data_IF_348930868497
#
_entry.id   IF_348930868497
#
_cell.length_a   1.000
_cell.length_b   1.000
_cell.length_c   1.000
_cell.angle_alpha   90.00
_cell.angle_beta   90.00
_cell.angle_gamma   90.00
#
_symmetry.space_group_name_H-M   'P 1'
#
loop_
_entity.id
_entity.type
_entity.pdbx_description
1 polymer ?
#
# COMPACT_ATOMS: atom_id res chain seq x y z
N UNK A 1 15.76 -9.22 -1.63
CA UNK A 1 14.34 -8.32 -2.27
C UNK A 1 14.52 -7.46 -3.13
N UNK A 2 13.74 -7.88 -4.57
CA UNK A 2 12.97 -7.08 -5.49
C UNK A 2 12.55 -5.64 -5.16
N UNK A 3 12.53 -4.32 -5.74
CA UNK A 3 11.89 -3.25 -5.27
C UNK A 3 10.41 -3.85 -5.29
N UNK A 4 9.86 -4.38 -6.10
CA UNK A 4 8.54 -4.62 -6.62
C UNK A 4 7.98 -6.15 -5.32
N UNK A 5 9.17 -6.76 -4.93
CA UNK A 5 8.35 -8.13 -4.03
C UNK A 5 8.41 -7.21 -2.84
N UNK A 6 9.13 -6.12 -2.35
CA UNK A 6 9.07 -5.20 -0.86
C UNK A 6 7.41 -4.41 -1.03
N UNK A 7 7.64 -3.33 -2.62
CA UNK A 7 6.23 -2.51 -2.51
C UNK A 7 5.01 -3.03 -2.81
N UNK A 8 5.02 -4.72 -3.75
CA UNK A 8 3.95 -5.60 -3.32
C UNK A 8 3.51 -5.77 -1.87
N UNK A 9 4.27 -6.65 -1.22
CA UNK A 9 3.76 -6.40 0.29
C UNK A 9 3.24 -5.47 1.23
N UNK A 10 4.17 -4.26 0.79
CA UNK A 10 3.92 -2.81 1.46
C UNK A 10 1.97 -2.76 1.13
N UNK A 11 2.32 -2.69 -0.09
CA UNK A 11 0.62 -2.60 -0.76
C UNK A 11 -0.26 -3.49 -0.12
N UNK A 12 -0.28 -4.58 -0.07
CA UNK A 12 -1.01 -5.60 0.47
C UNK A 12 -1.07 -5.14 2.54
N UNK A 13 -0.63 -4.83 3.06
CA UNK A 13 -0.58 -4.46 4.37
C UNK A 13 -1.00 -3.12 4.51
N UNK A 14 -0.92 -2.23 3.49
CA UNK A 14 -1.66 -1.28 3.92
C UNK A 14 -3.00 -0.96 3.72
N UNK A 15 -3.16 -1.88 2.01
CA UNK A 15 -4.49 -2.23 1.84
C UNK A 15 -5.70 -2.96 3.11
N UNK A 16 -4.92 -3.87 3.66
CA UNK A 16 -5.66 -4.42 4.76
C UNK A 16 -5.65 -3.66 5.45
N UNK A 17 -4.92 -2.90 6.14
CA UNK A 17 -4.73 -1.81 7.41
C UNK A 17 -6.68 -1.03 6.65
N UNK A 18 -6.14 -0.31 6.10
CA UNK A 18 -7.49 0.13 5.19
C UNK A 18 -8.57 -0.23 5.38
N UNK A 19 -8.91 -1.11 4.94
CA UNK A 19 -10.09 -2.33 4.60
C UNK A 19 -10.42 -2.25 6.13
N UNK A 20 -9.60 -2.45 7.17
CA UNK A 20 -10.26 -2.79 8.49
C UNK A 20 -10.25 -1.47 9.07
N UNK A 21 -9.95 -0.50 9.21
CA UNK A 21 -10.03 0.94 9.18
C UNK A 21 -11.32 0.83 9.21
N UNK A 22 -11.50 1.01 7.78
CA UNK A 22 -13.15 0.99 7.22
C UNK A 22 -14.22 0.45 8.07
N UNK A 23 -13.70 -0.75 8.76
CA UNK A 23 -15.05 -1.51 9.54
C UNK A 23 -15.02 -0.71 10.84
N UNK A 24 -13.89 0.05 11.01
CA UNK A 24 -14.00 0.81 12.63
C UNK A 24 -14.75 2.26 12.15
N UNK A 25 -15.19 2.26 10.52
CA UNK A 25 -16.54 3.89 10.22
C UNK A 25 -17.90 4.02 11.35
N UNK A 26 -18.07 4.80 11.72
CA UNK A 26 -19.10 4.39 12.40
C UNK A 26 -20.80 4.01 11.66
N UNK A 27 -21.23 3.75 11.78
CA UNK A 27 -22.80 3.56 11.32
C UNK A 27 -23.65 4.76 10.99
N UNK A 28 -23.82 5.56 10.00
CA UNK A 28 -24.41 6.66 9.95
C UNK A 28 -25.50 6.58 10.28
N UNK A 29 -26.19 7.39 11.19
CA UNK A 29 -27.77 7.13 11.76
C UNK A 29 -28.99 7.50 10.56
N UNK A 30 -28.72 8.50 9.59
CA UNK A 30 -29.23 8.98 8.11
C UNK A 30 -28.35 8.96 7.18
N UNK A 31 -28.88 8.28 5.87
CA UNK A 31 -28.54 8.09 5.05
C UNK A 31 -28.19 6.79 4.57
N UNK A 32 -27.76 6.13 3.41
CA UNK A 32 -27.67 5.07 3.02
C UNK A 32 -26.48 4.50 3.54
N UNK A 33 -26.79 3.18 4.12
CA UNK A 33 -25.80 2.50 5.39
C UNK A 33 -24.47 2.22 3.92
N UNK A 34 -24.18 2.08 3.13
CA UNK A 34 -23.33 1.52 2.23
C UNK A 34 -22.47 2.68 1.70
N UNK A 35 -23.03 3.35 1.57
CA UNK A 35 -22.22 4.82 1.28
C UNK A 35 -20.98 5.36 1.59
N UNK A 36 -20.73 5.32 3.16
CA UNK A 36 -19.22 5.88 3.13
C UNK A 36 -18.26 4.82 3.29
N UNK A 37 -18.63 3.36 3.77
CA UNK A 37 -18.15 2.32 3.64
C UNK A 37 -17.60 1.82 2.80
N UNK A 38 -18.37 1.79 1.00
CA UNK A 38 -18.08 1.19 -0.09
C UNK A 38 -16.79 1.95 -0.88
N UNK A 39 -16.40 3.56 -0.24
CA UNK A 39 -15.33 3.63 -1.24
C UNK A 39 -13.93 3.17 -0.62
N UNK A 40 -13.68 3.38 0.83
CA UNK A 40 -12.79 2.76 1.47
C UNK A 40 -12.63 1.46 0.95
N UNK A 41 -13.71 0.22 0.84
CA UNK A 41 -13.45 -0.87 0.52
C UNK A 41 -12.80 -1.11 -0.54
N UNK A 42 -13.39 -0.22 -1.75
CA UNK A 42 -13.13 -0.86 -2.70
C UNK A 42 -11.74 -0.27 -3.07
N UNK A 43 -11.27 0.76 -2.11
CA UNK A 43 -9.48 1.57 -2.70
C UNK A 43 -8.63 0.05 -1.95
N UNK A 44 -9.16 -0.04 -0.82
CA UNK A 44 -8.41 -1.52 0.13
C UNK A 44 -8.34 -2.62 -1.17
N UNK A 45 -9.34 -3.42 -1.81
CA UNK A 45 -9.59 -4.44 -2.38
C UNK A 45 -8.58 -4.23 -3.31
N UNK A 46 -8.65 -3.15 -4.36
CA UNK A 46 -7.97 -2.48 -5.67
C UNK A 46 -6.18 -3.06 -5.03
N UNK A 47 -6.15 -1.80 -3.93
CA UNK A 47 -4.83 -1.53 -3.83
C UNK A 47 -4.06 -3.20 -2.92
N UNK A 48 -4.88 -4.21 -2.34
CA UNK A 48 -4.14 -5.56 -2.58
C UNK A 48 -4.43 -6.31 -4.25
N UNK A 49 -5.17 -5.99 -4.49
CA UNK A 49 -5.07 -6.65 -6.15
C UNK A 49 -4.13 -6.29 -6.97
N UNK A 50 -3.73 -5.22 -6.71
CA UNK A 50 -2.54 -4.19 -7.51
C UNK A 50 -1.21 -4.81 -6.86
N UNK A 51 -0.76 -4.46 -5.29
CA UNK A 51 0.16 -5.28 -4.42
C UNK A 51 0.14 -6.78 -4.99
N UNK A 52 -0.85 -7.83 -5.03
CA UNK A 52 -0.35 -9.22 -5.73
C UNK A 52 0.13 -9.21 -7.06
N UNK A 53 -0.75 -8.94 -7.51
CA UNK A 53 -0.37 -8.22 -9.58
C UNK A 53 1.46 -7.80 -9.10
N UNK A 54 1.69 -6.93 -8.51
CA UNK A 54 3.54 -6.66 -8.56
C UNK A 54 4.10 -7.71 -8.28
N UNK A 55 3.65 -8.22 -7.53
CA UNK A 55 5.00 -9.58 -6.92
C UNK A 55 4.42 -10.72 -7.85
N UNK A 56 3.60 -11.13 -8.29
CA UNK A 56 3.08 -11.95 -9.76
C UNK A 56 4.67 -11.56 -10.76
N UNK A 57 4.20 -10.08 -11.28
CA UNK A 57 4.76 -9.46 -12.10
C UNK A 57 6.38 -9.78 -11.90
N UNK A 58 7.10 -9.46 -10.88
CA UNK A 58 8.55 -9.95 -10.55
C UNK A 58 9.03 -11.19 -10.49
N UNK A 59 7.87 -12.46 -10.94
CA UNK A 59 7.92 -13.67 -10.93
C UNK A 59 8.42 -13.86 -12.25
N UNK A 60 8.48 -13.22 -13.47
CA UNK A 60 8.80 -13.01 -14.57
C UNK A 60 10.49 -12.52 -14.91
N UNK A 61 11.20 -12.98 -15.74
CA UNK A 61 12.21 -12.92 -15.85
C UNK A 61 12.70 -11.89 -16.84
N UNK A 62 11.71 -11.62 -17.48
CA UNK A 62 11.64 -10.10 -18.55
C UNK A 62 11.47 -8.85 -17.77
N UNK A 63 10.38 -8.82 -16.76
CA UNK A 63 9.90 -7.59 -16.32
C UNK A 63 10.39 -7.46 -14.56
N UNK A 64 11.13 -8.67 -14.17
CA UNK A 64 12.19 -8.48 -12.71
C UNK A 64 12.64 -6.67 -12.79
N UNK A 65 11.69 -5.88 -11.78
CA UNK A 65 12.52 -4.52 -11.60
C UNK A 65 14.04 -5.02 -10.67
N UNK A 66 14.28 -3.83 -10.83
CA UNK A 66 15.99 -3.74 -10.05
C UNK A 66 15.94 -3.87 -8.52
N UNK A 67 17.14 -4.74 -7.90
CA UNK A 67 16.99 -5.16 -6.71
C UNK A 67 17.08 -3.71 -6.00
N UNK A 68 16.59 -3.91 -4.65
CA UNK A 68 15.63 -2.63 -4.06
C UNK A 68 17.07 -2.09 -3.43
N UNK A 69 17.15 -1.18 -3.60
CA UNK A 69 17.98 0.01 -3.80
C UNK A 69 17.14 1.37 -3.21
N UNK A 70 16.28 1.46 -1.98
CA UNK A 70 16.55 1.99 -1.12
C UNK A 70 17.42 2.98 -0.71
N UNK A 71 17.35 4.20 -1.63
CA UNK A 71 18.14 5.32 -1.03
C UNK A 71 18.38 5.74 0.08
N UNK A 72 17.73 5.26 0.90
CA UNK A 72 17.55 5.59 2.19
C UNK A 72 18.81 5.02 2.98
N UNK A 73 19.79 4.90 2.04
CA UNK A 73 21.36 4.25 2.79
C UNK A 73 22.11 5.86 2.02
N UNK A 74 21.77 6.12 0.93
CA UNK A 74 22.71 7.51 0.34
C UNK A 74 22.34 8.74 0.80
N UNK A 75 20.77 8.94 1.36
CA UNK A 75 20.58 10.70 1.69
C UNK A 75 20.10 10.62 3.11
N UNK A 76 20.78 9.81 3.93
CA UNK A 76 20.82 9.76 5.81
C UNK A 76 20.72 11.44 5.83
N UNK A 77 21.34 12.31 5.52
CA UNK A 77 21.13 13.71 6.16
C UNK A 77 20.11 14.09 5.57
N UNK A 78 19.55 13.98 4.13
CA UNK A 78 18.16 14.50 3.59
C UNK A 78 16.84 14.07 4.80
N UNK A 79 17.29 12.91 5.13
CA UNK A 79 16.29 12.44 6.36
C UNK A 79 15.94 13.14 7.35
N UNK A 80 17.01 13.02 8.12
CA UNK A 80 17.16 13.56 9.33
C UNK A 80 17.00 15.45 9.25
N UNK A 81 17.22 16.15 8.42
CA UNK A 81 16.54 17.25 7.92
C UNK A 81 15.06 17.08 7.66
N UNK A 82 14.19 16.40 7.03
CA UNK A 82 12.76 16.26 7.43
C UNK A 82 12.33 16.01 8.64
N UNK A 83 12.80 15.54 9.64
CA UNK A 83 12.35 14.42 10.77
C UNK A 83 12.52 15.72 12.14
N UNK A 84 13.76 16.91 11.49
CA UNK A 84 13.58 17.60 12.59
C UNK A 84 12.88 18.97 12.40
N UNK A 85 12.71 19.06 11.33
CA UNK A 85 11.79 20.07 10.75
C UNK A 85 10.31 19.90 11.57
#
# INVERSE_FOLDING_TARGET
MTTNILTGIISIVLGLVYSITALRLPRMAMGDRLGPKIFPYFVGIVTIITGIALILQDRDPEKRSKKAEFGFKEHKNLWLNIVIL
#
